data_IF_791665682020
#
_entry.id   IF_791665682020
#
_cell.length_a   1.000
_cell.length_b   1.000
_cell.length_c   1.000
_cell.angle_alpha   90.00
_cell.angle_beta   90.00
_cell.angle_gamma   90.00
#
_symmetry.space_group_name_H-M   'P 1'
#
loop_
_entity.id
_entity.type
_entity.pdbx_description
1 polymer ?
#
# COMPACT_ATOMS: atom_id res chain seq x y z
N UNK A 1 -16.09 1.73 -0.19
CA UNK A 1 -16.05 0.25 -0.98
C UNK A 1 -14.18 0.05 -1.30
N UNK A 2 -13.68 -0.73 -1.12
CA UNK A 2 -12.17 -1.22 -1.37
C UNK A 2 -12.03 -0.74 -3.02
N UNK A 3 -11.09 -0.18 -3.31
CA UNK A 3 -10.32 0.47 -4.64
C UNK A 3 -9.24 -0.84 -4.75
N UNK A 4 -9.76 -1.84 -5.26
CA UNK A 4 -8.66 -2.88 -5.60
C UNK A 4 -7.85 -2.49 -6.89
N UNK A 5 -7.72 -1.86 -7.65
CA UNK A 5 -7.10 -1.06 -8.95
C UNK A 5 -6.24 -0.43 -8.12
N UNK A 6 -6.37 0.88 -7.15
CA UNK A 6 -5.53 1.29 -6.37
C UNK A 6 -4.23 0.82 -6.03
N UNK A 7 -5.63 -0.33 -4.81
CA UNK A 7 -4.46 -1.58 -4.30
C UNK A 7 -3.66 -1.95 -5.21
N UNK A 8 -4.11 -2.64 -6.52
CA UNK A 8 -2.91 -3.32 -7.01
C UNK A 8 -1.65 -2.11 -7.45
N UNK A 9 -2.21 -1.20 -7.66
CA UNK A 9 -1.09 -0.05 -8.22
C UNK A 9 -0.10 -0.19 -7.14
N UNK A 10 -0.80 0.33 -5.91
CA UNK A 10 0.33 0.27 -4.52
C UNK A 10 1.34 -0.96 -4.31
N UNK A 11 0.69 -2.23 -4.48
CA UNK A 11 1.49 -3.45 -4.38
C UNK A 11 2.41 -3.78 -5.55
N UNK A 12 2.55 -3.14 -6.50
CA UNK A 12 3.16 -3.37 -7.75
C UNK A 12 4.85 -2.41 -7.57
N UNK A 13 4.31 -1.46 -6.67
CA UNK A 13 5.50 -0.06 -6.68
C UNK A 13 5.87 -0.69 -5.64
N UNK A 14 5.03 -1.37 -4.27
CA UNK A 14 6.19 -1.60 -2.86
C UNK A 14 6.88 -2.59 -3.04
N UNK A 15 6.32 -3.94 -3.96
CA UNK A 15 6.93 -4.70 -4.16
C UNK A 15 8.48 -4.54 -4.90
N UNK A 16 8.08 -3.37 -5.95
CA UNK A 16 9.60 -3.64 -6.75
C UNK A 16 10.75 -2.54 -6.03
N UNK A 17 9.87 -1.44 -5.35
CA UNK A 17 11.16 -1.09 -4.15
C UNK A 17 11.79 -2.48 -3.04
N UNK A 18 10.86 -2.72 -2.79
CA UNK A 18 11.36 -3.76 -1.66
C UNK A 18 12.65 -5.01 -2.79
N UNK A 19 13.01 -5.53 -3.76
CA UNK A 19 13.30 -6.10 -4.54
C UNK A 19 14.34 -5.21 -4.51
N UNK A 20 14.16 -4.32 -5.59
CA UNK A 20 15.36 -3.41 -5.82
C UNK A 20 16.34 -2.91 -4.64
N UNK A 21 15.74 -2.89 -3.36
CA UNK A 21 16.58 -2.90 -1.95
C UNK A 21 17.33 -3.89 -1.48
N UNK A 22 16.42 -5.11 -1.59
CA UNK A 22 16.96 -6.57 -1.45
C UNK A 22 18.02 -6.55 -2.16
N UNK A 23 18.18 -6.26 -3.83
CA UNK A 23 19.22 -6.58 -4.78
C UNK A 23 20.63 -5.49 -4.65
N UNK A 24 20.35 -4.23 -4.18
CA UNK A 24 21.25 -3.57 -3.42
C UNK A 24 21.93 -3.54 -2.19
N UNK A 25 21.42 -4.55 -1.60
CA UNK A 25 21.90 -5.27 0.01
C UNK A 25 21.41 -4.77 1.09
N UNK A 26 20.62 -3.34 0.73
CA UNK A 26 20.07 -2.98 1.72
C UNK A 26 18.93 -3.55 2.76
N UNK A 27 18.37 -4.60 2.37
CA UNK A 27 17.52 -5.21 2.96
C UNK A 27 18.38 -6.45 3.17
N UNK A 28 18.30 -6.89 4.32
CA UNK A 28 18.81 -8.49 4.83
C UNK A 28 17.32 -9.13 4.69
N UNK A 29 17.50 -10.70 4.07
CA UNK A 29 16.19 -11.43 4.28
C UNK A 29 16.76 -12.60 4.70
N UNK A 30 15.81 -13.26 5.13
CA UNK A 30 15.61 -14.52 5.39
C UNK A 30 15.21 -15.77 5.17
N UNK A 31 15.64 -17.02 4.67
CA UNK A 31 15.18 -18.30 4.25
C UNK A 31 13.57 -18.27 4.32
N UNK A 32 12.74 -18.37 5.57
CA UNK A 32 11.32 -17.48 5.61
C UNK A 32 10.51 -16.26 5.25
N UNK A 33 11.32 -15.98 4.53
CA UNK A 33 10.85 -14.19 4.62
C UNK A 33 10.10 -14.30 3.37
N UNK A 34 8.85 -13.99 3.44
CA UNK A 34 7.77 -13.99 2.34
C UNK A 34 7.82 -12.49 1.34
N UNK A 35 8.72 -12.03 0.96
CA UNK A 35 8.25 -10.54 0.37
C UNK A 35 6.65 -10.50 -0.05
N UNK A 36 6.44 -11.44 -0.51
CA UNK A 36 4.71 -11.04 -1.04
C UNK A 36 3.88 -10.40 -0.38
N UNK A 37 4.28 -11.61 0.77
CA UNK A 37 3.16 -11.03 2.35
C UNK A 37 3.89 -10.18 2.79
N UNK A 38 4.89 -9.29 2.82
CA UNK A 38 5.40 -8.14 3.46
C UNK A 38 5.04 -6.99 2.58
N UNK A 39 5.14 -7.34 1.44
CA UNK A 39 4.71 -6.33 0.05
C UNK A 39 2.83 -5.91 0.53
N UNK A 40 2.66 -7.18 0.62
CA UNK A 40 0.96 -7.37 1.13
C UNK A 40 0.72 -6.24 2.47
N UNK A 41 1.39 -6.48 2.99
CA UNK A 41 1.24 -5.91 4.53
C UNK A 41 1.32 -4.32 4.60
N UNK A 42 2.49 -3.68 3.98
CA UNK A 42 2.27 -2.49 3.22
C UNK A 42 1.25 -2.32 2.85
N UNK A 43 1.18 -2.78 1.76
CA UNK A 43 0.54 -1.89 0.40
C UNK A 43 -0.69 -1.23 1.31
N UNK A 44 -1.62 -2.16 1.98
CA UNK A 44 -2.58 -2.15 2.77
C UNK A 44 -2.77 -1.10 3.56
N UNK A 45 -1.66 -0.68 4.12
CA UNK A 45 -1.52 0.48 5.50
C UNK A 45 -1.08 1.57 4.60
N UNK A 46 -0.40 1.95 3.36
CA UNK A 46 -0.62 3.34 2.58
C UNK A 46 -1.90 3.38 1.89
N UNK A 47 -2.52 2.06 1.55
CA UNK A 47 -3.87 2.38 1.09
C UNK A 47 -4.85 2.72 2.09
N UNK A 48 -4.99 2.62 3.18
CA UNK A 48 -5.72 3.23 4.61
C UNK A 48 -5.14 4.36 4.52
N UNK A 49 -3.81 4.77 4.39
CA UNK A 49 -3.49 6.09 5.08
C UNK A 49 -3.95 7.15 4.03
N UNK A 50 -3.72 7.00 2.74
CA UNK A 50 -4.57 7.38 1.47
C UNK A 50 -5.97 8.01 1.57
N UNK A 51 -6.58 6.63 2.02
CA UNK A 51 -7.96 6.49 2.15
C UNK A 51 -8.26 7.81 2.84
N UNK A 52 -7.67 8.02 4.12
CA UNK A 52 -8.10 8.66 5.03
C UNK A 52 -7.92 10.11 4.60
N UNK A 53 -7.12 10.47 4.32
CA UNK A 53 -6.80 11.60 3.63
C UNK A 53 -7.87 11.92 2.65
N UNK A 54 -8.05 11.00 1.55
CA UNK A 54 -9.27 11.90 1.03
C UNK A 54 -10.58 12.01 1.57
N UNK A 55 -10.83 11.17 2.34
CA UNK A 55 -12.03 11.45 3.23
C UNK A 55 -12.05 12.81 4.31
N UNK A 56 -10.91 13.17 4.56
CA UNK A 56 -10.70 14.64 5.24
C UNK A 56 -11.11 15.62 4.40
N UNK A 57 -10.76 15.42 2.80
CA UNK A 57 -10.59 16.49 2.19
C UNK A 57 -12.11 16.64 0.80
N UNK A 58 -12.89 15.30 1.47
CA UNK A 58 -14.04 15.30 1.29
C UNK A 58 -15.02 16.45 1.78
N UNK A 59 -15.82 16.84 0.87
CA UNK A 59 -16.73 18.26 1.58
C UNK A 59 -17.96 17.23 2.36
N UNK A 60 -18.20 17.78 3.41
CA UNK A 60 -19.79 17.20 3.67
C UNK A 60 -20.18 16.42 2.83
N UNK A 61 -20.81 15.15 3.22
CA UNK A 61 -22.53 15.10 2.63
C UNK A 61 -23.18 16.15 2.45
N UNK A 62 -23.76 16.31 0.74
CA UNK A 62 -25.03 17.33 0.79
C UNK A 62 -26.20 16.78 1.77
N UNK A 63 -26.36 17.39 2.94
CA UNK A 63 -27.49 17.28 3.81
C UNK A 63 -28.74 17.29 3.26
N UNK A 64 -29.29 15.33 2.96
CA UNK A 64 -30.59 15.28 2.26
C UNK A 64 -31.58 16.15 3.03
N UNK A 65 -32.37 16.64 2.73
CA UNK A 65 -33.76 17.74 2.90
C UNK A 65 -34.49 16.91 2.49
#
# INVERSE_FOLDING_TARGET
MVNYILLYKIRRIVKKILKDKIADDEIATTPKSCIGCLADDISWEVYYLLKEKEEKDAPPPAAEG
#
